data_IF_324661711492
#
_entry.id   IF_324661711492
#
_cell.length_a   1.000
_cell.length_b   1.000
_cell.length_c   1.000
_cell.angle_alpha   90.00
_cell.angle_beta   90.00
_cell.angle_gamma   90.00
#
_symmetry.space_group_name_H-M   'P 1'
#
loop_
_entity.id
_entity.type
_entity.pdbx_description
1 polymer ?
#
# COMPACT_ATOMS: atom_id res chain seq x y z
N UNK A 1 21.14 -8.78 34.29
CA UNK A 1 22.69 -8.57 34.06
C UNK A 1 22.57 -7.95 33.02
N UNK A 2 23.32 -7.11 32.19
CA UNK A 2 23.74 -6.97 31.12
C UNK A 2 24.69 -7.69 30.68
N UNK A 3 24.25 -8.86 29.44
CA UNK A 3 25.51 -9.64 29.25
C UNK A 3 26.01 -9.00 28.18
N UNK A 4 27.74 -9.10 28.52
CA UNK A 4 28.69 -8.07 27.35
C UNK A 4 28.51 -7.86 26.22
N UNK A 5 28.15 -7.60 25.33
CA UNK A 5 27.48 -7.57 23.94
C UNK A 5 28.99 -7.29 23.04
N UNK A 6 29.61 -8.18 22.93
CA UNK A 6 30.96 -8.05 21.87
C UNK A 6 30.23 -8.38 20.41
N UNK A 7 30.79 -7.64 19.68
CA UNK A 7 30.91 -7.82 18.14
C UNK A 7 31.63 -8.89 17.62
N UNK A 8 30.45 -9.70 17.21
CA UNK A 8 31.39 -11.01 16.14
C UNK A 8 32.06 -10.96 15.13
N UNK A 9 32.07 -9.59 14.68
CA UNK A 9 32.67 -9.88 13.58
C UNK A 9 34.40 -9.45 13.86
N UNK A 10 34.60 -7.70 14.44
CA UNK A 10 35.32 -7.38 15.24
C UNK A 10 36.08 -7.63 16.41
N UNK A 11 35.16 -8.03 16.75
CA UNK A 11 35.63 -8.27 18.97
C UNK A 11 35.20 -7.09 19.77
N UNK A 12 35.15 -6.18 19.28
CA UNK A 12 34.71 -4.87 20.10
C UNK A 12 33.20 -5.00 20.96
N UNK A 13 33.43 -4.15 22.05
CA UNK A 13 32.68 -4.04 23.24
C UNK A 13 31.51 -2.89 22.88
N UNK A 14 32.13 -1.94 22.13
CA UNK A 14 31.47 -0.67 21.61
C UNK A 14 30.24 -0.74 20.80
N UNK A 15 29.27 -2.03 21.24
CA UNK A 15 27.78 -2.06 20.74
C UNK A 15 26.93 -1.32 21.44
N UNK A 16 26.14 -0.54 20.60
CA UNK A 16 25.07 0.50 20.27
C UNK A 16 23.68 0.04 20.06
N UNK A 17 22.69 0.10 20.58
CA UNK A 17 21.60 0.70 20.00
C UNK A 17 21.37 1.99 19.58
N UNK A 18 20.54 1.65 17.92
CA UNK A 18 20.84 2.79 16.96
C UNK A 18 19.43 2.58 16.82
N UNK A 19 18.90 3.59 16.87
CA UNK A 19 17.50 4.27 16.74
C UNK A 19 17.09 5.44 16.00
N UNK A 20 18.07 5.50 14.63
CA UNK A 20 18.15 6.90 13.96
C UNK A 20 16.89 6.03 12.99
N UNK A 21 17.28 5.39 12.60
CA UNK A 21 16.29 4.92 11.35
C UNK A 21 14.33 4.42 11.97
N UNK A 22 13.97 3.92 10.85
CA UNK A 22 12.46 3.80 11.34
C UNK A 22 12.32 2.33 11.63
N UNK A 23 14.00 1.23 11.88
CA UNK A 23 14.12 0.34 12.89
C UNK A 23 14.74 0.60 13.82
N UNK A 24 14.66 -0.10 15.13
CA UNK A 24 15.49 -0.31 15.77
C UNK A 24 16.50 -1.31 16.05
N UNK A 25 17.97 -1.29 15.51
CA UNK A 25 19.19 -2.28 15.00
C UNK A 25 20.15 -1.94 16.60
N UNK A 26 20.98 -2.96 16.78
CA UNK A 26 22.18 -2.87 17.56
C UNK A 26 23.49 -2.97 16.71
N UNK A 27 23.85 -2.35 16.67
CA UNK A 27 25.36 -2.40 15.61
C UNK A 27 26.76 -2.17 16.72
N UNK A 28 27.62 -2.28 16.03
CA UNK A 28 28.72 -2.14 16.53
C UNK A 28 29.66 -0.82 15.97
N UNK A 29 29.42 0.46 16.93
CA UNK A 29 30.31 1.80 16.24
C UNK A 29 31.67 1.76 15.78
N UNK A 30 32.61 0.64 16.28
CA UNK A 30 33.78 0.81 15.81
C UNK A 30 33.99 -0.11 13.98
N UNK A 31 32.94 -1.46 13.83
CA UNK A 31 33.49 -1.78 12.40
C UNK A 31 32.06 -1.28 11.24
N UNK A 32 31.14 -1.54 12.11
CA UNK A 32 29.39 -0.70 11.55
C UNK A 32 28.96 -2.07 11.02
N UNK A 33 29.04 -3.42 12.05
CA UNK A 33 28.84 -4.99 11.67
C UNK A 33 27.32 -4.49 12.78
N UNK A 34 26.27 -4.90 11.81
CA UNK A 34 24.88 -5.20 12.48
C UNK A 34 24.41 -6.25 12.83
N UNK A 35 24.18 -6.44 14.58
CA UNK A 35 24.53 -7.89 15.13
C UNK A 35 22.97 -8.09 15.29
N UNK A 36 21.95 -7.33 15.39
CA UNK A 36 20.78 -7.68 15.69
C UNK A 36 19.70 -6.52 14.55
N UNK A 37 18.76 -6.71 13.79
CA UNK A 37 17.77 -6.16 12.83
C UNK A 37 16.73 -6.15 13.38
N UNK A 38 15.79 -4.91 13.84
CA UNK A 38 14.27 -5.12 14.52
C UNK A 38 13.30 -5.65 13.57
N UNK A 39 12.22 -6.17 13.38
CA UNK A 39 11.39 -6.73 12.39
C UNK A 39 11.06 -5.67 11.53
N UNK A 40 11.26 -5.37 9.99
CA UNK A 40 10.64 -4.69 9.47
C UNK A 40 9.29 -4.02 8.73
N UNK A 41 7.95 -5.18 9.56
CA UNK A 41 7.11 -5.22 8.94
C UNK A 41 5.98 -5.40 10.30
N UNK A 42 4.36 -4.96 10.85
CA UNK A 42 3.99 -5.23 11.31
C UNK A 42 3.39 -6.54 11.05
N UNK A 43 3.25 -7.17 12.44
CA UNK A 43 2.16 -8.28 12.55
C UNK A 43 0.81 -8.19 11.92
N UNK A 44 0.28 -9.00 11.63
CA UNK A 44 -1.36 -9.03 11.62
C UNK A 44 -1.78 -8.34 12.73
N UNK A 45 -1.18 -9.09 13.85
CA UNK A 45 -1.76 -8.50 15.19
C UNK A 45 -1.44 -7.44 15.54
N UNK A 46 0.09 -6.52 15.31
CA UNK A 46 0.08 -5.24 15.02
C UNK A 46 -0.75 -4.48 14.27
N UNK A 47 -1.45 -4.84 13.21
CA UNK A 47 -1.95 -3.72 12.63
C UNK A 47 -3.62 -4.10 12.96
N UNK A 48 -3.68 -2.76 14.04
CA UNK A 48 -4.61 -2.83 14.52
C UNK A 48 -5.93 -1.56 13.55
N UNK A 49 -5.38 -0.78 12.60
CA UNK A 49 -6.45 -0.35 11.95
C UNK A 49 -6.75 -1.10 10.75
N UNK A 50 -6.19 -1.94 10.37
CA UNK A 50 -7.12 -2.86 8.77
C UNK A 50 -8.10 -2.98 8.54
N UNK A 51 -9.23 -2.36 8.51
CA UNK A 51 -10.41 -2.30 7.69
C UNK A 51 -10.22 -3.14 6.35
N UNK A 52 -10.78 -4.23 6.18
CA UNK A 52 -10.88 -4.66 5.10
C UNK A 52 -12.05 -4.22 4.46
N UNK A 53 -11.41 -2.93 3.58
CA UNK A 53 -12.56 -2.30 2.85
C UNK A 53 -12.90 -3.39 1.35
N UNK A 54 -13.77 -3.86 1.07
CA UNK A 54 -14.30 -4.41 0.11
C UNK A 54 -14.65 -3.56 -1.45
N UNK A 55 -13.97 -3.31 -2.46
CA UNK A 55 -14.90 -2.68 -3.57
C UNK A 55 -16.13 -2.59 -3.72
N UNK A 56 -16.79 -3.79 -3.30
CA UNK A 56 -18.24 -3.28 -3.11
C UNK A 56 -19.20 -2.42 -2.46
N UNK A 57 -17.85 -2.42 -1.11
CA UNK A 57 -18.72 -1.86 -0.05
C UNK A 57 -18.05 -0.17 -0.03
N UNK A 58 -17.58 0.24 -0.64
CA UNK A 58 -16.98 1.66 -0.74
C UNK A 58 -16.87 2.32 -1.91
N UNK A 59 -17.11 1.44 -3.32
CA UNK A 59 -17.04 2.38 -4.61
C UNK A 59 -17.71 1.10 -5.35
N UNK A 60 -18.21 0.70 -5.36
CA UNK A 60 -19.05 -0.19 -6.10
C UNK A 60 -20.61 -0.17 -6.04
N UNK A 61 -20.97 0.85 -5.29
CA UNK A 61 -22.40 0.78 -5.16
C UNK A 61 -23.21 2.02 -6.04
N UNK A 62 -22.08 2.84 -6.07
CA UNK A 62 -22.54 4.15 -7.05
C UNK A 62 -21.83 4.30 -8.05
N UNK A 63 -22.16 3.17 -9.31
CA UNK A 63 -21.72 3.30 -10.49
C UNK A 63 -22.54 4.08 -11.41
N UNK A 64 -22.94 5.32 -10.87
CA UNK A 64 -23.41 6.42 -11.32
C UNK A 64 -22.83 6.36 -13.19
N UNK A 65 -23.48 6.58 -14.07
CA UNK A 65 -22.73 5.99 -15.73
C UNK A 65 -22.13 7.54 -15.70
N UNK A 66 -20.90 7.20 -16.06
CA UNK A 66 -19.87 8.10 -16.05
C UNK A 66 -20.38 9.05 -16.58
N UNK A 67 -19.73 10.49 -16.88
CA UNK A 67 -20.19 11.53 -17.29
C UNK A 67 -19.78 11.27 -18.95
N UNK A 68 -18.91 10.67 -19.28
CA UNK A 68 -18.09 10.22 -20.47
C UNK A 68 -18.95 9.32 -21.67
N UNK A 69 -19.53 8.04 -20.49
CA UNK A 69 -20.47 7.25 -21.04
C UNK A 69 -21.88 7.79 -21.52
N UNK A 70 -22.51 8.88 -20.36
CA UNK A 70 -23.52 9.41 -20.88
C UNK A 70 -23.32 10.24 -21.88
N UNK A 71 -21.95 10.85 -22.11
CA UNK A 71 -22.07 11.62 -23.71
C UNK A 71 -22.50 10.95 -25.02
N UNK A 72 -21.38 9.70 -24.90
CA UNK A 72 -21.45 8.45 -25.61
C UNK A 72 -22.92 8.08 -25.79
N UNK A 73 -23.32 7.79 -25.48
CA UNK A 73 -25.31 7.18 -25.35
C UNK A 73 -25.84 8.05 -26.14
N UNK A 74 -25.97 9.59 -26.07
CA UNK A 74 -26.60 10.48 -26.29
C UNK A 74 -25.79 10.86 -27.83
N UNK A 75 -25.20 10.90 -28.36
CA UNK A 75 -24.04 11.06 -29.39
C UNK A 75 -24.58 9.79 -30.37
N UNK A 76 -24.60 8.43 -29.67
CA UNK A 76 -25.33 7.33 -30.91
C UNK A 76 -26.62 7.28 -30.76
N UNK A 77 -27.53 7.68 -29.58
CA UNK A 77 -28.72 8.28 -30.14
C UNK A 77 -29.20 9.04 -31.05
N UNK A 78 -28.41 10.50 -31.13
CA UNK A 78 -28.38 11.42 -32.31
C UNK A 78 -28.00 10.69 -33.34
N UNK A 79 -26.99 9.86 -33.83
CA UNK A 79 -26.08 9.26 -34.80
C UNK A 79 -27.65 8.76 -35.32
N UNK A 80 -28.22 7.82 -34.71
CA UNK A 80 -29.51 7.01 -35.05
C UNK A 80 -30.74 7.93 -35.87
N UNK A 81 -31.01 8.81 -35.22
CA UNK A 81 -31.58 9.54 -35.94
C UNK A 81 -31.43 10.43 -36.98
N UNK A 82 -30.43 11.17 -37.38
CA UNK A 82 -29.68 11.35 -38.35
C UNK A 82 -29.46 10.11 -39.60
N UNK A 83 -29.45 9.33 -39.51
CA UNK A 83 -29.23 7.91 -40.18
C UNK A 83 -30.69 7.50 -40.15
N UNK A 84 -31.90 7.56 -39.50
CA UNK A 84 -32.85 7.17 -39.30
C UNK A 84 -33.09 5.60 -39.46
N UNK A 85 -32.15 5.47 -38.38
CA UNK A 85 -32.24 3.38 -37.87
C UNK A 85 -33.22 3.35 -37.07
N UNK A 86 -33.70 2.15 -37.37
CA UNK A 86 -34.74 1.20 -36.13
C UNK A 86 -34.29 1.79 -34.80
N UNK A 87 -35.74 1.90 -33.69
CA UNK A 87 -35.21 2.42 -31.98
C UNK A 87 -34.16 0.66 -31.32
N UNK A 88 -34.31 0.32 -32.17
CA UNK A 88 -33.57 -1.25 -31.05
C UNK A 88 -32.16 -0.67 -31.68
N UNK A 89 -31.30 0.44 -32.07
CA UNK A 89 -30.01 0.95 -32.16
C UNK A 89 -29.66 1.83 -30.95
N UNK A 90 -30.74 2.22 -30.49
CA UNK A 90 -30.94 3.75 -29.55
C UNK A 90 -30.48 2.90 -28.23
N UNK A 91 -30.78 1.70 -27.36
CA UNK A 91 -30.82 1.45 -26.57
C UNK A 91 -29.94 0.99 -25.44
#
# INVERSE_FOLDING_TARGET
MAESRRCTDCGSTNVVDDCHYAQDQVVCADCGCILTEGVLTTTLQEEKFQQAVRFSESSGQDESISRTKLKGIIRVRNLCKVLRLPQSFAD
#
